data_IF_297425755583
#
_entry.id   IF_297425755583
#
_cell.length_a   1.000
_cell.length_b   1.000
_cell.length_c   1.000
_cell.angle_alpha   90.00
_cell.angle_beta   90.00
_cell.angle_gamma   90.00
#
_symmetry.space_group_name_H-M   'P 1'
#
loop_
_entity.id
_entity.type
_entity.pdbx_description
1 polymer ?
#
# COMPACT_ATOMS: atom_id res chain seq x y z
N UNK A 1 21.45 9.84 6.07
CA UNK A 1 20.03 8.99 5.52
C UNK A 1 20.22 8.63 4.39
N UNK A 2 20.08 7.14 4.42
CA UNK A 2 19.97 6.67 3.22
C UNK A 2 18.66 5.75 2.82
N UNK A 3 18.35 7.67 2.27
CA UNK A 3 16.61 7.42 1.64
C UNK A 3 16.56 7.72 0.37
N UNK A 4 17.82 7.67 -0.19
CA UNK A 4 17.91 7.59 -1.92
C UNK A 4 17.30 8.85 -2.08
N UNK A 5 16.84 9.87 -1.43
CA UNK A 5 16.29 10.95 -1.74
C UNK A 5 17.72 11.91 -1.36
N UNK A 6 17.53 13.00 -2.17
CA UNK A 6 18.15 14.39 -2.15
C UNK A 6 17.62 15.34 -1.10
N UNK A 7 18.74 16.31 -0.63
CA UNK A 7 18.61 16.65 0.79
C UNK A 7 16.87 17.56 0.87
N UNK A 8 16.89 18.33 -0.44
CA UNK A 8 15.62 18.73 -0.96
C UNK A 8 14.54 18.00 -1.23
N UNK A 9 14.30 16.46 -1.52
CA UNK A 9 13.29 15.87 -1.65
C UNK A 9 13.23 15.24 0.12
N UNK A 10 13.81 15.30 1.02
CA UNK A 10 13.64 14.64 2.22
C UNK A 10 13.44 16.34 2.98
N UNK A 11 13.46 17.44 2.79
CA UNK A 11 12.81 18.16 3.12
C UNK A 11 11.11 18.86 2.80
N UNK A 12 11.45 18.71 1.47
CA UNK A 12 9.70 18.10 0.56
C UNK A 12 8.81 17.32 1.43
N UNK A 13 9.24 16.34 1.56
CA UNK A 13 8.00 15.57 2.01
C UNK A 13 7.53 15.61 3.47
N UNK A 14 8.21 16.96 4.32
CA UNK A 14 7.98 17.23 5.55
C UNK A 14 8.01 16.15 6.57
N UNK A 15 8.72 15.16 6.36
CA UNK A 15 8.86 13.84 7.38
C UNK A 15 9.89 14.66 8.76
N UNK A 16 10.03 14.71 9.62
CA UNK A 16 10.44 15.54 11.00
C UNK A 16 10.61 14.53 11.73
N UNK A 17 12.17 14.59 12.23
CA UNK A 17 12.49 14.01 13.75
C UNK A 17 11.58 14.49 14.79
N UNK A 18 10.88 13.99 15.76
CA UNK A 18 10.26 14.27 16.88
C UNK A 18 10.93 13.63 18.39
N UNK A 19 10.65 14.43 19.38
CA UNK A 19 10.48 14.18 20.76
C UNK A 19 9.20 13.39 20.88
N UNK A 20 10.07 11.92 22.15
CA UNK A 20 8.71 11.40 22.98
C UNK A 20 7.43 12.61 23.05
N UNK A 21 7.73 13.64 23.79
CA UNK A 21 6.83 14.76 24.14
C UNK A 21 6.01 14.81 22.72
N UNK A 22 6.88 15.20 21.83
CA UNK A 22 6.06 15.44 20.45
C UNK A 22 5.36 14.79 20.08
N UNK A 23 6.04 13.60 19.04
CA UNK A 23 5.65 12.37 19.48
C UNK A 23 4.04 12.11 19.78
N UNK A 24 4.02 12.02 21.65
CA UNK A 24 3.05 11.90 22.17
C UNK A 24 2.05 12.91 21.89
N UNK A 25 1.73 13.62 21.38
CA UNK A 25 0.87 15.03 21.49
C UNK A 25 0.50 14.99 19.89
N UNK A 26 1.33 14.46 19.27
CA UNK A 26 0.37 13.97 18.06
C UNK A 26 -0.27 12.59 17.42
N UNK A 27 0.11 11.85 18.22
CA UNK A 27 0.22 10.55 18.00
C UNK A 27 -0.66 10.16 19.48
N UNK A 28 0.06 9.85 20.53
CA UNK A 28 -0.53 9.99 21.65
C UNK A 28 0.72 8.33 21.87
N UNK A 29 1.80 8.25 20.80
CA UNK A 29 2.67 7.40 21.32
C UNK A 29 3.80 8.28 22.01
N UNK A 30 3.94 8.52 23.19
CA UNK A 30 5.18 9.48 23.73
C UNK A 30 6.70 8.32 23.54
N UNK A 31 6.83 8.13 22.22
CA UNK A 31 8.44 7.62 21.70
C UNK A 31 8.98 8.84 20.37
N UNK A 32 10.42 8.62 21.12
CA UNK A 32 11.29 9.59 19.88
C UNK A 32 10.89 8.92 18.42
N UNK A 33 10.79 9.64 17.29
CA UNK A 33 11.26 9.01 16.26
C UNK A 33 11.19 9.64 14.98
N UNK A 34 10.80 9.32 14.13
CA UNK A 34 10.14 9.91 12.94
C UNK A 34 8.64 10.11 12.39
N UNK A 35 7.96 11.52 12.71
CA UNK A 35 6.59 11.29 12.46
C UNK A 35 6.62 12.01 10.78
N UNK A 36 5.37 11.25 10.16
CA UNK A 36 5.08 11.44 8.51
C UNK A 36 3.71 12.22 8.70
N UNK A 37 3.62 13.27 7.95
CA UNK A 37 1.87 13.99 7.85
C UNK A 37 1.33 13.45 6.71
N UNK A 38 0.44 13.13 6.85
CA UNK A 38 -0.56 12.50 5.48
C UNK A 38 -1.35 13.97 5.20
N UNK A 39 -1.09 14.61 4.25
CA UNK A 39 -1.55 15.45 3.49
C UNK A 39 -2.59 14.42 2.12
N UNK A 40 -3.76 15.61 1.95
CA UNK A 40 -4.67 15.71 0.97
C UNK A 40 -3.80 15.84 -0.52
N UNK A 41 -4.10 14.81 -1.55
CA UNK A 41 -3.38 14.77 -2.99
C UNK A 41 -3.62 16.70 -3.63
N UNK A 42 -4.66 17.06 -3.31
CA UNK A 42 -5.09 18.18 -4.29
C UNK A 42 -4.76 19.74 -3.24
N UNK A 43 -4.90 19.66 -1.99
CA UNK A 43 -5.17 20.87 -1.58
C UNK A 43 -3.72 20.78 -0.62
N UNK A 44 -3.03 19.07 -0.58
CA UNK A 44 -2.17 19.72 0.75
C UNK A 44 -2.09 19.71 2.21
N UNK A 45 -3.44 19.90 2.45
CA UNK A 45 -4.30 20.09 3.69
C UNK A 45 -3.91 18.57 4.55
N UNK A 46 -3.33 18.42 5.60
CA UNK A 46 -3.74 16.97 6.48
C UNK A 46 -4.90 16.67 6.35
N UNK A 47 -5.26 15.24 6.40
CA UNK A 47 -6.34 14.82 6.75
C UNK A 47 -6.54 14.58 8.17
N UNK A 48 -7.76 15.59 8.48
CA UNK A 48 -8.13 15.29 9.67
C UNK A 48 -8.63 13.35 9.93
N UNK A 49 -8.26 13.36 11.38
CA UNK A 49 -8.50 12.49 12.07
C UNK A 49 -10.65 12.40 12.42
N UNK A 50 -10.93 11.57 12.41
CA UNK A 50 -12.61 11.96 12.14
C UNK A 50 -13.65 12.10 13.40
N UNK A 51 -12.33 10.43 13.86
CA UNK A 51 -12.85 10.22 15.24
C UNK A 51 -12.40 9.73 16.52
N UNK A 52 -12.74 9.55 17.67
CA UNK A 52 -12.05 9.58 18.94
C UNK A 52 -11.45 10.76 19.36
N UNK A 53 -10.52 10.30 20.26
CA UNK A 53 -10.56 11.60 20.98
C UNK A 53 -8.94 12.28 20.29
N UNK A 54 -8.80 12.12 19.23
CA UNK A 54 -8.16 12.80 18.16
C UNK A 54 -8.77 13.60 17.22
N UNK A 55 -10.01 13.42 16.92
CA UNK A 55 -10.79 14.25 16.46
C UNK A 55 -10.23 15.49 15.85
N UNK A 56 -10.24 16.29 14.25
CA UNK A 56 -9.80 17.32 14.51
C UNK A 56 -7.98 17.85 13.87
N UNK A 57 -7.72 16.73 14.50
CA UNK A 57 -6.26 16.34 14.28
C UNK A 57 -5.51 15.98 13.20
N UNK A 58 -4.66 16.67 12.68
CA UNK A 58 -3.95 16.36 11.85
C UNK A 58 -3.55 14.83 12.00
N UNK A 59 -3.71 13.59 10.79
CA UNK A 59 -3.35 12.31 10.76
C UNK A 59 -2.21 12.00 10.69
N UNK A 60 -1.43 11.89 11.63
CA UNK A 60 0.10 11.58 11.35
C UNK A 60 0.53 10.32 12.32
N UNK A 61 1.51 9.17 11.71
CA UNK A 61 1.95 8.45 12.26
C UNK A 61 3.62 8.66 12.50
N UNK A 62 3.78 7.54 13.35
CA UNK A 62 5.55 7.68 14.19
C UNK A 62 6.23 6.59 13.60
N UNK A 63 7.09 6.29 13.09
CA UNK A 63 8.59 5.25 13.16
C UNK A 63 9.23 5.56 14.21
N UNK A 64 9.16 4.60 15.15
CA UNK A 64 9.85 5.34 16.37
C UNK A 64 11.44 4.58 16.44
N UNK A 65 11.93 5.19 17.03
CA UNK A 65 13.37 5.36 16.98
C UNK A 65 13.63 4.12 18.39
N UNK A 66 13.78 3.12 18.21
CA UNK A 66 13.94 2.46 19.05
C UNK A 66 14.78 2.26 19.91
N UNK A 67 16.03 2.59 19.56
CA UNK A 67 17.59 2.58 20.10
C UNK A 67 17.21 3.87 20.96
N UNK A 68 16.70 4.97 20.99
CA UNK A 68 16.76 6.44 21.58
C UNK A 68 15.26 6.57 22.34
N UNK A 69 14.07 4.94 22.34
CA UNK A 69 13.16 5.16 23.27
C UNK A 69 13.41 4.44 24.81
N UNK A 70 12.67 5.22 25.50
CA UNK A 70 13.28 4.70 27.21
C UNK A 70 12.69 3.21 27.67
N UNK A 71 13.85 2.80 28.01
CA UNK A 71 13.84 1.45 27.95
C UNK A 71 12.57 0.61 28.42
N UNK A 72 11.68 1.25 29.33
CA UNK A 72 10.27 0.80 29.93
C UNK A 72 9.51 0.94 28.91
N UNK A 73 9.22 1.88 28.35
CA UNK A 73 8.30 2.28 26.70
C UNK A 73 8.83 1.38 26.17
N UNK A 74 10.03 1.11 25.53
CA UNK A 74 10.38 0.11 24.47
C UNK A 74 9.28 -1.23 24.92
N UNK A 75 9.50 -1.87 26.25
CA UNK A 75 8.93 -3.07 26.46
C UNK A 75 8.12 -2.62 26.74
N UNK A 76 7.06 -1.99 26.72
CA UNK A 76 5.68 -2.17 26.77
C UNK A 76 4.81 -2.10 25.39
N UNK A 77 6.02 -2.27 24.65
CA UNK A 77 5.25 -2.22 23.01
C UNK A 77 6.02 -3.65 22.14
N UNK A 78 6.70 -4.82 23.07
CA UNK A 78 7.22 -5.48 22.59
C UNK A 78 5.55 -6.57 22.74
N UNK A 79 5.86 -7.36 21.50
CA UNK A 79 4.97 -8.74 21.66
C UNK A 79 5.74 -9.76 22.51
N UNK A 80 4.81 -10.85 22.43
CA UNK A 80 5.38 -12.35 23.18
C UNK A 80 7.08 -12.44 22.64
N UNK A 81 7.26 -12.74 21.53
CA UNK A 81 8.27 -12.62 20.69
C UNK A 81 9.54 -11.24 20.44
N UNK A 82 8.83 -10.64 21.73
CA UNK A 82 9.98 -9.39 21.47
C UNK A 82 9.70 -8.59 20.48
N UNK A 83 9.35 -8.54 19.37
CA UNK A 83 9.16 -8.11 18.20
C UNK A 83 8.16 -6.53 18.56
N UNK A 84 8.83 -5.31 17.98
CA UNK A 84 7.82 -4.15 18.33
C UNK A 84 7.49 -3.76 16.96
N UNK A 85 5.92 -3.04 16.92
CA UNK A 85 5.51 -2.18 15.27
C UNK A 85 6.59 -1.43 14.73
N UNK A 86 6.44 -1.72 13.51
CA UNK A 86 7.70 -1.01 12.75
C UNK A 86 7.09 0.68 12.83
N UNK A 87 6.04 1.08 12.65
CA UNK A 87 5.09 2.31 12.56
C UNK A 87 4.05 2.66 13.38
N UNK A 88 3.52 3.31 14.04
CA UNK A 88 2.50 3.57 15.06
C UNK A 88 1.29 4.63 14.38
N UNK A 89 -0.19 4.18 14.58
CA UNK A 89 -1.11 5.43 14.53
C UNK A 89 -1.59 5.55 15.83
N UNK A 90 -2.78 7.01 15.28
CA UNK A 90 -3.16 7.12 16.32
C UNK A 90 -4.09 6.24 16.89
N UNK A 91 -4.78 5.47 17.85
CA UNK A 91 -5.91 5.10 18.44
C UNK A 91 -6.86 5.03 17.66
N UNK A 92 -7.53 4.33 17.21
CA UNK A 92 -8.79 4.56 16.41
C UNK A 92 -8.88 5.68 15.16
N UNK A 93 -7.86 5.86 14.60
CA UNK A 93 -8.22 6.94 13.48
C UNK A 93 -8.32 6.21 12.05
N UNK A 94 -8.31 5.10 11.80
CA UNK A 94 -8.48 3.64 10.99
C UNK A 94 -6.74 4.14 9.79
N UNK A 95 -7.50 3.68 8.29
CA UNK A 95 -6.44 3.85 7.76
C UNK A 95 -6.47 5.19 6.92
N UNK A 96 -5.17 5.58 6.28
CA UNK A 96 -5.40 6.84 5.16
C UNK A 96 -4.28 6.26 4.38
N UNK A 97 -4.03 6.74 2.52
CA UNK A 97 -3.28 6.77 2.08
C UNK A 97 -2.38 7.69 2.19
N UNK A 98 -1.06 7.57 1.43
CA UNK A 98 0.20 8.04 2.08
C UNK A 98 0.66 8.67 0.50
N UNK A 99 0.02 9.92 -0.19
CA UNK A 99 0.33 11.15 -0.97
C UNK A 99 1.75 11.70 -1.09
N UNK A 100 3.02 11.15 -1.49
CA UNK A 100 4.10 12.02 -1.41
C UNK A 100 4.17 13.15 -2.20
N UNK A 101 4.56 14.48 -1.08
CA UNK A 101 4.35 15.39 -1.63
C UNK A 101 5.63 15.99 -3.06
N UNK A 102 6.43 14.85 -2.93
CA UNK A 102 7.05 14.92 -4.54
C UNK A 102 5.91 14.59 -5.55
N UNK A 103 5.09 14.51 -5.70
CA UNK A 103 4.06 13.93 -7.09
C UNK A 103 3.61 15.42 -7.12
N UNK A 104 2.81 15.43 -8.02
CA UNK A 104 1.50 16.48 -8.95
C UNK A 104 0.68 15.50 -8.71
N UNK A 105 0.40 15.08 -7.74
CA UNK A 105 -1.47 14.24 -7.75
C UNK A 105 -2.23 15.23 -8.73
N UNK A 106 -2.17 16.59 -8.63
CA UNK A 106 -3.98 17.15 -9.46
C UNK A 106 -3.73 16.79 -10.75
N UNK A 107 -2.12 16.37 -11.43
CA UNK A 107 -2.49 16.12 -12.95
C UNK A 107 -2.37 14.43 -13.02
N UNK A 108 -1.95 13.71 -12.23
CA UNK A 108 -1.53 12.53 -11.65
C UNK A 108 -3.64 11.82 -11.60
N UNK A 109 -4.12 12.10 -10.99
CA UNK A 109 -5.60 12.08 -10.37
C UNK A 109 -6.60 11.92 -11.38
N UNK A 110 -6.28 12.56 -12.08
CA UNK A 110 -7.27 13.34 -13.38
C UNK A 110 -7.04 12.44 -14.16
N UNK A 111 -5.55 12.29 -15.08
CA UNK A 111 -5.30 11.42 -16.30
C UNK A 111 -5.13 10.03 -16.07
N UNK A 112 -6.34 9.30 -16.34
CA UNK A 112 -6.22 7.90 -15.89
C UNK A 112 -4.97 7.14 -17.20
N UNK A 113 -4.86 7.53 -18.04
CA UNK A 113 -3.53 6.96 -18.56
C UNK A 113 -2.18 7.19 -18.05
N UNK A 114 -2.15 7.83 -17.23
CA UNK A 114 -0.75 8.01 -16.37
C UNK A 114 -0.77 6.63 -15.08
N UNK A 115 -0.07 5.64 -15.11
CA UNK A 115 -0.15 4.63 -14.33
C UNK A 115 0.30 4.72 -13.21
N UNK A 116 -0.18 4.21 -12.32
CA UNK A 116 -0.04 4.56 -10.75
C UNK A 116 -0.16 3.72 -9.85
N UNK A 117 1.40 3.40 -8.89
CA UNK A 117 1.85 2.15 -8.20
C UNK A 117 1.21 2.11 -6.86
N UNK A 118 0.34 1.17 -6.27
CA UNK A 118 0.16 0.51 -4.60
C UNK A 118 1.44 0.35 -4.06
N UNK A 119 1.96 0.56 -3.10
CA UNK A 119 3.05 -0.02 -2.50
C UNK A 119 2.37 0.00 -0.94
N UNK A 120 3.26 -0.79 -0.04
CA UNK A 120 3.54 -0.44 1.68
C UNK A 120 4.81 0.47 1.98
N UNK A 121 4.39 1.10 2.85
CA UNK A 121 5.19 1.91 3.11
C UNK A 121 5.56 3.40 2.66
N UNK A 122 5.65 4.79 3.96
CA UNK A 122 5.64 6.08 3.31
C UNK A 122 7.02 6.32 2.71
N UNK A 123 8.02 5.64 3.35
CA UNK A 123 9.14 6.13 2.79
C UNK A 123 9.42 5.20 1.01
N UNK A 124 8.90 4.45 0.66
CA UNK A 124 8.96 3.72 -0.56
C UNK A 124 7.87 4.80 -1.50
N UNK A 125 6.61 5.04 -0.85
CA UNK A 125 5.93 5.98 -1.60
C UNK A 125 7.03 7.14 -1.99
N UNK A 126 7.20 7.77 -1.14
CA UNK A 126 8.61 8.90 -1.18
C UNK A 126 9.57 8.84 -2.62
N UNK A 127 10.19 7.34 -2.45
CA UNK A 127 11.13 6.82 -3.22
C UNK A 127 10.29 6.95 -5.15
N UNK A 128 9.39 6.31 -4.76
CA UNK A 128 8.90 6.06 -5.78
C UNK A 128 8.18 7.65 -6.77
N UNK A 129 8.04 7.99 -6.14
CA UNK A 129 7.33 9.59 -6.50
C UNK A 129 9.47 10.35 -7.06
N UNK A 130 10.06 10.50 -6.34
CA UNK A 130 11.39 11.03 -6.26
C UNK A 130 11.76 10.54 -7.86
N UNK A 131 11.32 9.22 -8.24
CA UNK A 131 11.83 8.77 -9.41
C UNK A 131 10.99 8.92 -10.28
N UNK A 132 10.17 10.07 -10.22
CA UNK A 132 9.27 10.40 -11.18
C UNK A 132 7.58 9.31 -11.51
N UNK A 133 7.91 8.23 -10.47
CA UNK A 133 6.57 7.08 -10.65
C UNK A 133 5.70 7.08 -9.55
N UNK A 134 4.36 7.78 -10.02
CA UNK A 134 3.01 7.71 -9.19
C UNK A 134 2.82 7.10 -8.00
N UNK A 135 3.25 7.10 -6.96
CA UNK A 135 3.52 5.87 -6.03
C UNK A 135 2.18 5.63 -4.58
N UNK A 136 1.61 5.67 -4.61
CA UNK A 136 0.33 5.61 -3.25
C UNK A 136 0.94 4.65 -2.36
N UNK A 137 1.43 5.13 -1.35
CA UNK A 137 1.84 4.01 -0.06
C UNK A 137 0.55 3.81 1.34
N UNK A 138 0.31 2.56 1.49
CA UNK A 138 -0.29 2.13 2.46
C UNK A 138 0.01 1.80 3.94
N UNK A 139 -0.23 2.24 4.88
CA UNK A 139 0.22 1.86 6.40
C UNK A 139 0.28 0.24 6.65
N UNK A 140 0.43 -0.65 5.71
CA UNK A 140 0.85 -2.04 5.00
C UNK A 140 0.00 -2.55 4.49
N UNK A 141 -0.37 -4.08 4.17
CA UNK A 141 -0.61 -4.29 2.65
C UNK A 141 -2.38 -4.22 3.09
N UNK A 142 -2.73 -4.08 3.71
CA UNK A 142 -4.56 -4.09 4.32
C UNK A 142 -4.77 -2.96 4.50
N UNK A 143 -3.99 -1.64 4.51
CA UNK A 143 -4.36 -0.19 4.64
C UNK A 143 -4.58 0.65 3.38
N UNK A 144 -5.31 -0.09 2.67
CA UNK A 144 -6.39 0.23 1.36
C UNK A 144 -7.47 0.59 1.76
N UNK A 145 -8.26 -0.32 2.81
CA UNK A 145 -9.67 -0.59 3.06
C UNK A 145 -9.55 -0.10 4.71
N UNK A 146 -10.79 0.35 5.26
CA UNK A 146 -11.23 0.36 6.24
C UNK A 146 -12.47 -0.57 6.45
N UNK A 147 -12.67 -1.24 7.75
CA UNK A 147 -13.38 -2.61 8.64
C UNK A 147 -14.91 -1.57 8.72
N UNK A 148 -14.65 0.07 8.98
CA UNK A 148 -15.75 0.84 9.54
C UNK A 148 -16.03 1.93 8.82
N UNK A 149 -17.65 2.02 8.60
CA UNK A 149 -17.82 3.90 8.39
C UNK A 149 -16.56 4.72 8.80
N UNK A 150 -16.21 5.77 8.15
CA UNK A 150 -15.57 6.69 9.01
C UNK A 150 -17.03 7.90 9.98
N UNK A 151 -16.93 7.53 10.80
CA UNK A 151 -17.69 8.19 11.93
C UNK A 151 -18.43 7.23 13.04
N UNK A 152 -18.95 5.90 12.34
CA UNK A 152 -19.33 4.94 13.79
C UNK A 152 -18.12 3.99 14.19
N UNK A 153 -18.33 4.01 15.27
CA UNK A 153 -16.89 3.61 16.43
C UNK A 153 -17.85 2.38 16.83
N UNK A 154 -17.84 1.77 16.05
CA UNK A 154 -18.34 0.32 17.11
C UNK A 154 -17.09 -0.54 17.47
N UNK A 155 -16.66 -0.73 18.06
CA UNK A 155 -15.43 -0.54 19.22
C UNK A 155 -14.39 -1.88 18.81
N UNK A 156 -14.48 -2.89 17.53
CA UNK A 156 -13.14 -3.05 17.32
C UNK A 156 -11.97 -1.92 16.71
N UNK A 157 -10.88 -2.18 17.50
CA UNK A 157 -9.84 -1.80 16.84
C UNK A 157 -9.33 -2.50 15.73
N UNK A 158 -9.44 -1.62 14.49
CA UNK A 158 -9.41 -1.98 13.27
C UNK A 158 -7.80 -1.76 12.85
N UNK A 159 -6.98 -2.99 13.65
CA UNK A 159 -5.87 -3.14 13.37
C UNK A 159 -5.62 -3.63 12.17
N UNK A 160 -4.36 -2.84 11.38
CA UNK A 160 -4.12 -3.82 10.07
C UNK A 160 -3.79 -5.28 9.79
N UNK A 161 -3.81 -5.61 11.16
CA UNK A 161 -3.15 -7.02 11.54
C UNK A 161 -3.83 -8.12 11.26
N UNK A 162 -5.46 -7.76 11.93
CA UNK A 162 -6.22 -9.23 11.96
C UNK A 162 -6.35 -9.87 10.35
N UNK A 163 -5.77 -10.59 10.07
CA UNK A 163 -5.35 -11.54 8.60
C UNK A 163 -6.60 -12.78 8.77
N UNK A 164 -6.77 -12.75 10.23
CA UNK A 164 -7.87 -13.82 10.41
C UNK A 164 -9.15 -13.67 10.29
N UNK A 165 -9.88 -13.76 9.43
CA UNK A 165 -11.43 -13.43 9.71
C UNK A 165 -12.11 -14.44 10.46
N UNK A 166 -12.93 -13.46 11.64
CA UNK A 166 -14.37 -14.32 11.94
C UNK A 166 -15.26 -13.84 10.85
N UNK A 167 -15.73 -14.98 10.10
CA UNK A 167 -16.68 -14.92 9.29
C UNK A 167 -18.55 -14.22 9.91
N UNK A 168 -18.10 -13.95 10.80
CA UNK A 168 -19.44 -13.58 12.04
C UNK A 168 -19.72 -11.83 12.40
N UNK A 169 -18.62 -11.17 11.50
CA UNK A 169 -18.99 -9.76 12.13
C UNK A 169 -19.34 -9.05 10.85
N UNK A 170 -20.22 -8.50 10.84
CA UNK A 170 -20.65 -7.97 9.51
C UNK A 170 -20.10 -6.66 9.01
N UNK A 171 -19.31 -6.27 8.93
CA UNK A 171 -18.02 -5.39 9.12
C UNK A 171 -17.19 -5.60 7.19
N UNK A 172 -18.20 -4.29 6.55
CA UNK A 172 -17.95 -4.80 4.92
C UNK A 172 -17.02 -4.18 5.07
N UNK A 173 -15.82 -4.83 4.35
CA UNK A 173 -13.91 -3.94 4.24
C UNK A 173 -14.20 -2.78 2.82
N UNK A 174 -14.34 -1.84 3.33
CA UNK A 174 -14.15 -0.60 2.40
C UNK A 174 -13.07 -0.53 1.88
N UNK A 175 -13.04 0.72 0.47
CA UNK A 175 -11.99 0.97 0.22
C UNK A 175 -11.80 2.25 1.08
N UNK A 176 -10.83 2.87 0.70
CA UNK A 176 -10.83 4.33 1.54
C UNK A 176 -11.23 5.34 0.81
N UNK A 177 -12.22 6.54 1.21
CA UNK A 177 -12.67 7.14 0.35
C UNK A 177 -11.79 8.20 -0.27
N UNK A 178 -10.43 8.46 0.32
CA UNK A 178 -9.37 9.64 -0.46
C UNK A 178 -8.82 8.81 -1.55
N UNK A 179 -9.16 7.56 -1.89
CA UNK A 179 -8.73 6.53 -3.33
C UNK A 179 -10.06 6.75 -4.21
N UNK A 180 -11.12 7.65 -4.56
CA UNK A 180 -11.96 7.57 -4.78
C UNK A 180 -11.66 9.09 -5.75
N UNK A 181 -11.09 10.11 -5.12
CA UNK A 181 -10.65 10.88 -6.00
C UNK A 181 -9.66 10.79 -7.49
N UNK A 182 -9.72 9.17 -7.43
CA UNK A 182 -8.70 8.64 -8.71
C UNK A 182 -9.33 8.53 -9.48
N UNK A 183 -9.62 8.95 -11.01
CA UNK A 183 -9.82 8.44 -12.29
C UNK A 183 -9.48 6.75 -12.55
N UNK A 184 -10.50 6.10 -11.61
CA UNK A 184 -9.73 4.21 -11.83
C UNK A 184 -9.81 3.86 -13.36
N UNK A 185 -11.07 4.50 -14.27
CA UNK A 185 -11.25 3.83 -15.29
C UNK A 185 -10.17 3.63 -16.34
N UNK A 186 -10.00 2.19 -17.00
CA UNK A 186 -9.12 2.09 -17.87
C UNK A 186 -7.38 1.94 -17.21
N UNK A 187 -7.33 2.84 -15.80
CA UNK A 187 -6.14 3.10 -15.49
C UNK A 187 -5.44 1.95 -15.22
N UNK A 188 -4.03 1.85 -15.73
CA UNK A 188 -2.65 1.00 -15.06
C UNK A 188 -2.66 0.84 -13.76
N UNK A 189 -2.77 0.06 -12.86
CA UNK A 189 -2.38 0.24 -11.34
C UNK A 189 -1.65 -1.10 -11.03
N UNK A 190 0.07 -0.86 -10.72
CA UNK A 190 0.70 -1.42 -10.26
C UNK A 190 0.69 -1.47 -8.71
N UNK A 191 0.33 -3.31 -8.44
CA UNK A 191 0.57 -3.36 -6.94
C UNK A 191 1.85 -3.78 -6.30
N UNK A 192 2.69 -3.44 -5.73
CA UNK A 192 4.14 -3.11 -5.54
C UNK A 192 4.09 -3.84 -4.04
N UNK A 193 4.02 -4.69 -3.42
CA UNK A 193 5.11 -5.73 -2.26
C UNK A 193 6.07 -5.77 -2.26
N UNK A 194 6.73 -6.12 -0.74
CA UNK A 194 7.36 -6.42 -0.27
C UNK A 194 8.18 -7.80 -0.73
N UNK A 195 8.67 -8.33 -1.30
CA UNK A 195 9.03 -9.78 -1.44
C UNK A 195 9.27 -10.92 -0.74
N UNK A 196 9.81 -10.63 0.72
CA UNK A 196 9.50 -11.21 1.42
C UNK A 196 7.93 -11.58 2.28
N UNK A 197 7.34 -10.19 1.78
CA UNK A 197 5.80 -10.29 2.16
C UNK A 197 4.88 -11.60 1.20
N UNK A 198 5.08 -11.60 -0.17
CA UNK A 198 4.56 -12.24 -1.15
C UNK A 198 4.54 -13.54 -0.71
N UNK A 199 5.21 -14.06 0.33
CA UNK A 199 4.96 -15.07 0.55
C UNK A 199 4.04 -15.78 2.04
N UNK A 200 3.00 -14.70 2.21
CA UNK A 200 2.53 -14.81 3.16
C UNK A 200 1.14 -15.34 2.22
N UNK A 201 -0.17 -16.16 2.88
CA UNK A 201 -0.86 -15.94 2.48
C UNK A 201 -1.87 -15.17 2.85
N UNK A 202 -2.30 -14.30 3.63
CA UNK A 202 -2.33 -13.11 4.44
C UNK A 202 -2.36 -11.86 3.35
N UNK A 203 -0.82 -11.57 2.73
CA UNK A 203 -0.22 -11.20 1.88
C UNK A 203 -1.24 -10.91 0.76
N UNK A 204 -1.26 -12.32 -0.30
CA UNK A 204 -2.29 -12.92 -1.20
C UNK A 204 -3.29 -12.46 -0.79
N UNK A 205 -4.31 -12.65 -0.02
CA UNK A 205 -5.33 -11.85 0.46
C UNK A 205 -5.59 -10.70 0.13
N UNK A 206 -4.69 -10.11 0.76
CA UNK A 206 -4.62 -8.32 0.91
C UNK A 206 -4.59 -7.86 -0.40
N UNK A 207 -3.82 -8.45 -1.48
CA UNK A 207 -3.30 -8.57 -2.61
C UNK A 207 -4.52 -8.03 -3.72
N UNK A 208 -5.45 -9.92 -3.83
CA UNK A 208 -6.43 -10.36 -4.22
C UNK A 208 -7.73 -9.17 -4.01
N UNK A 209 -7.84 -8.62 -2.42
CA UNK A 209 -8.81 -7.77 -2.03
C UNK A 209 -8.47 -6.52 -3.13
N UNK A 210 -7.35 -6.00 -2.99
CA UNK A 210 -6.97 -4.55 -2.93
C UNK A 210 -6.94 -4.41 -5.00
N UNK A 211 -6.87 -6.12 -5.67
CA UNK A 211 -7.13 -5.96 -7.06
C UNK A 211 -8.67 -6.26 -7.75
N UNK A 212 -9.34 -6.55 -6.78
CA UNK A 212 -10.47 -6.35 -6.59
C UNK A 212 -11.10 -4.87 -7.04
N UNK A 213 -11.04 -4.43 -5.89
CA UNK A 213 -11.30 -2.89 -5.54
C UNK A 213 -11.15 -2.49 -6.87
N UNK A 214 -10.19 -2.54 -7.25
CA UNK A 214 -9.40 -1.53 -8.54
C UNK A 214 -10.08 -2.11 -10.22
N UNK A 215 -10.13 -3.56 -9.93
CA UNK A 215 -11.12 -3.83 -10.97
C UNK A 215 -12.69 -3.39 -10.73
N UNK A 216 -13.25 -3.35 -10.05
CA UNK A 216 -14.58 -3.17 -9.56
C UNK A 216 -14.66 -1.19 -9.99
N UNK A 217 -13.43 -0.74 -9.87
CA UNK A 217 -13.68 0.72 -10.29
C UNK A 217 -13.19 1.15 -11.89
N UNK A 218 -13.05 -0.26 -13.03
CA UNK A 218 -13.00 -0.45 -14.07
C UNK A 218 -11.32 0.27 -14.45
N UNK A 219 -10.65 0.00 -13.44
CA UNK A 219 -8.91 0.16 -13.33
C UNK A 219 -8.53 -1.63 -13.35
N UNK A 220 -7.18 -1.46 -14.11
CA UNK A 220 -6.31 -2.35 -14.40
C UNK A 220 -5.46 -2.40 -13.69
N UNK A 221 -5.96 -3.72 -12.84
CA UNK A 221 -4.43 -3.64 -11.21
C UNK A 221 -4.36 -5.18 -11.84
N UNK A 222 -2.57 -4.58 -11.73
CA UNK A 222 -1.68 -6.16 -12.25
C UNK A 222 -0.65 -5.72 -10.86
N UNK A 223 0.06 -7.04 -10.43
CA UNK A 223 1.13 -7.33 -9.16
C UNK A 223 2.10 -6.86 -10.24
N UNK A 224 2.99 -5.91 -8.91
CA UNK A 224 4.20 -6.20 -9.74
C UNK A 224 5.70 -6.27 -8.72
N UNK A 225 6.10 -7.66 -9.10
CA UNK A 225 7.43 -8.84 -8.60
C UNK A 225 8.15 -7.51 -8.66
N UNK A 226 8.87 -7.49 -7.15
CA UNK A 226 10.43 -6.60 -7.46
C UNK A 226 11.17 -8.14 -6.85
N UNK A 227 12.58 -7.87 -7.82
CA UNK A 227 13.50 -8.64 -8.37
C UNK A 227 14.05 -9.16 -6.20
N UNK A 228 13.88 -10.47 -6.13
CA UNK A 228 14.89 -10.77 -5.04
C UNK A 228 16.39 -10.55 -5.26
N UNK A 229 17.24 -9.62 -5.23
CA UNK A 229 19.03 -9.92 -5.39
C UNK A 229 19.39 -11.03 -4.59
N UNK A 230 20.05 -12.35 -5.61
CA UNK A 230 20.82 -13.44 -4.72
C UNK A 230 21.50 -13.16 -3.64
N UNK A 231 21.75 -12.17 -3.03
CA UNK A 231 22.46 -11.95 -1.83
C UNK A 231 21.69 -11.77 -0.77
N UNK A 232 20.31 -11.52 -0.82
CA UNK A 232 19.59 -11.27 0.28
C UNK A 232 19.44 -10.26 0.80
N UNK A 233 20.30 -8.87 0.19
CA UNK A 233 19.84 -7.84 0.06
C UNK A 233 18.64 -6.94 -0.29
N UNK A 234 17.80 -6.64 0.35
CA UNK A 234 16.21 -6.11 -0.19
C UNK A 234 17.00 -5.04 -1.35
N UNK A 235 16.14 -5.31 -2.47
CA UNK A 235 15.77 -4.26 -3.27
C UNK A 235 14.11 -3.67 -2.91
N UNK A 236 14.73 -2.52 -2.12
CA UNK A 236 13.54 -1.36 -2.00
C UNK A 236 13.57 -0.94 -3.57
N UNK A 237 12.55 -0.15 -4.13
CA UNK A 237 12.26 0.48 -5.09
C UNK A 237 13.05 1.42 -5.31
N UNK A 238 14.55 1.33 -5.36
CA UNK A 238 15.43 2.44 -5.60
C UNK A 238 16.08 2.15 -6.20
N UNK A 239 16.12 1.23 -7.33
CA UNK A 239 17.26 0.74 -8.60
C UNK A 239 16.19 -0.37 -9.64
N UNK A 240 15.41 0.27 -10.27
CA UNK A 240 15.57 0.01 -11.33
C UNK A 240 14.95 0.60 -13.13
N UNK A 241 16.03 0.93 -13.65
CA UNK A 241 16.44 1.29 -15.00
C UNK A 241 14.74 1.27 -15.78
N UNK A 242 14.38 2.74 -15.77
CA UNK A 242 12.99 2.40 -17.32
C UNK A 242 13.46 1.34 -17.88
N UNK A 243 13.67 0.46 -18.08
CA UNK A 243 13.50 -0.81 -19.73
C UNK A 243 12.69 -1.62 -19.57
N UNK A 244 11.55 -1.26 -19.38
CA UNK A 244 10.01 -1.85 -19.78
C UNK A 244 9.35 -0.65 -20.75
N UNK A 245 9.12 -0.84 -21.69
CA UNK A 245 8.00 -0.29 -22.69
C UNK A 245 7.26 -1.14 -22.51
N UNK A 246 5.92 -0.85 -22.62
CA UNK A 246 4.45 -1.59 -23.07
C UNK A 246 4.75 -2.65 -23.94
N UNK A 247 4.95 -4.11 -23.76
CA UNK A 247 4.66 -4.86 -24.26
C UNK A 247 3.63 -5.06 -24.93
N UNK A 248 3.30 -5.29 -26.16
CA UNK A 248 1.90 -5.27 -26.81
C UNK A 248 1.32 -6.41 -26.70
N UNK A 249 0.39 -6.55 -26.11
CA UNK A 249 -0.50 -7.79 -25.98
C UNK A 249 -0.85 -7.82 -27.40
N UNK A 250 -0.51 -9.48 -27.99
CA UNK A 250 -0.68 -10.12 -28.93
C UNK A 250 -2.24 -9.52 -29.67
N UNK A 251 -1.97 -9.05 -31.09
CA UNK A 251 -3.43 -8.75 -31.81
C UNK A 251 -4.91 -9.62 -31.28
N UNK A 252 -5.82 -9.56 -30.64
CA UNK A 252 -6.89 -10.05 -30.65
C UNK A 252 -7.72 -9.36 -31.89
N UNK A 253 -7.61 -9.88 -33.21
CA UNK A 253 -8.14 -8.98 -33.78
C UNK A 253 -9.61 -9.78 -34.36
N UNK A 254 -10.75 -9.69 -33.88
CA UNK A 254 -12.36 -10.01 -33.94
C UNK A 254 -12.31 -10.33 -35.24
N UNK A 255 -13.03 -11.45 -35.26
CA UNK A 255 -13.42 -11.81 -37.23
C UNK A 255 -14.72 -11.54 -36.94
N UNK A 256 -14.96 -10.74 -37.80
CA UNK A 256 -15.93 -10.22 -38.74
C UNK A 256 -16.70 -10.91 -39.35
N UNK A 257 -18.28 -11.79 -39.16
CA UNK A 257 -19.18 -12.57 -39.78
C UNK A 257 -18.66 -13.81 -40.80
N UNK A 258 -19.87 -14.46 -40.49
CA UNK A 258 -20.57 -15.58 -41.37
C UNK A 258 -19.81 -17.24 -41.12
N UNK A 259 -20.68 -18.24 -40.98
CA UNK A 259 -20.91 -19.52 -40.95
C UNK A 259 -20.29 -20.56 -41.43
N UNK A 260 -19.61 -21.12 -40.15
CA UNK A 260 -20.38 -22.70 -40.24
C UNK A 260 -19.47 -23.74 -38.64
N UNK A 261 -20.06 -24.43 -38.38
CA UNK A 261 -19.67 -25.07 -36.78
C UNK A 261 -18.43 -26.05 -37.07
N UNK A 262 -17.75 -26.19 -36.03
CA UNK A 262 -16.34 -27.23 -35.96
C UNK A 262 -16.98 -28.19 -35.61
N UNK A 263 -16.46 -29.21 -36.51
CA UNK A 263 -16.79 -31.00 -35.88
C UNK A 263 -16.11 -31.31 -34.84
N UNK A 264 -16.81 -32.02 -33.84
CA UNK A 264 -16.48 -32.63 -32.75
C UNK A 264 -15.02 -33.54 -32.76
N UNK A 265 -14.35 -33.40 -31.44
CA UNK A 265 -13.27 -34.20 -30.74
C UNK A 265 -12.10 -33.54 -31.60
N UNK A 266 -10.83 -33.45 -30.20
CA UNK A 266 -10.50 -34.56 -29.63
C UNK A 266 -10.53 -34.09 -27.93
N UNK A 267 -10.39 -34.36 -26.86
CA UNK A 267 -9.74 -34.77 -25.33
C UNK A 267 -9.36 -35.66 -25.12
N UNK A 268 -8.34 -35.12 -24.46
CA UNK A 268 -7.41 -36.29 -23.21
C UNK A 268 -6.25 -37.51 -24.14
N UNK A 269 -5.74 -37.83 -23.68
CA UNK A 269 -4.84 -37.98 -22.35
C UNK A 269 -3.24 -37.96 -22.48
N UNK A 270 -2.45 -37.33 -21.67
CA UNK A 270 -1.50 -37.50 -21.12
C UNK A 270 -1.23 -37.67 -19.76
N UNK A 271 -1.21 -39.31 -19.38
CA UNK A 271 -0.58 -39.73 -18.22
C UNK A 271 0.48 -40.82 -18.27
N UNK A 272 1.49 -40.56 -18.07
CA UNK A 272 2.63 -41.82 -17.48
C UNK A 272 3.51 -42.23 -18.38
N UNK A 273 4.73 -41.70 -17.64
CA UNK A 273 6.05 -42.49 -16.92
C UNK A 273 6.83 -43.53 -18.03
N UNK A 274 8.47 -43.08 -18.07
CA UNK A 274 9.12 -43.73 -17.68
C UNK A 274 9.94 -44.29 -19.03
N UNK A 275 11.29 -44.27 -18.93
CA UNK A 275 12.48 -44.95 -19.40
C UNK A 275 13.08 -44.69 -20.72
N UNK A 276 14.14 -44.28 -20.25
CA UNK A 276 15.54 -44.84 -21.66
C UNK A 276 15.92 -46.29 -21.11
N UNK A 277 17.15 -46.77 -22.38
CA UNK A 277 17.79 -45.83 -22.94
C UNK A 277 18.13 -46.11 -24.50
#
# INVERSE_FOLDING_TARGET
>A
MESGLTEEQALATHHRTVTAQEAGKATGHYLPGLLFTYGHPLTGKPYPILTGKWSKKPFTRLKPDWAKADPAKRESYADEDGNRPKYLSPKGSGSRPYFSPLMDWGKVLKKSSVPIVLTEGEKKGDAGCAIGIPTIAGSGVSAFVDRNSRGEWQGVDGSAWDCDEPEFAGAISRFLPELEEINWKWRPVGIAFDSDLVVKSSVSKAMESLLSHTRARAGRGFPILLPNEVDGKKTVLMTSSPAMGPRPLPNCSMPSTASNPPPREWWSTSAKNLGGP
#
